data_IF_826614506366
#
_entry.id   IF_826614506366
#
_cell.length_a   1.000
_cell.length_b   1.000
_cell.length_c   1.000
_cell.angle_alpha   90.00
_cell.angle_beta   90.00
_cell.angle_gamma   90.00
#
_symmetry.space_group_name_H-M   'P 1'
#
loop_
_entity.id
_entity.type
_entity.pdbx_description
1 polymer ?
#
# COMPACT_ATOMS: atom_id res chain seq x y z
N UNK A 1 6.17 -4.20 -0.06
CA UNK A 1 5.58 -5.40 0.61
C UNK A 1 6.21 -6.69 0.19
N UNK A 2 6.70 -7.91 1.22
CA UNK A 2 6.98 -9.30 1.05
C UNK A 2 5.73 -10.02 1.10
N UNK A 3 5.94 -11.07 0.00
CA UNK A 3 4.77 -12.11 0.39
C UNK A 3 5.26 -13.07 1.31
N UNK A 4 4.17 -12.95 2.67
CA UNK A 4 3.90 -14.14 3.83
C UNK A 4 3.97 -15.56 3.46
N UNK A 5 3.61 -16.16 1.81
CA UNK A 5 3.77 -17.21 1.53
C UNK A 5 5.16 -17.88 0.92
N UNK A 6 5.29 -16.87 0.13
CA UNK A 6 6.52 -17.73 -0.81
C UNK A 6 7.47 -16.75 -0.45
N UNK A 7 7.41 -15.59 0.56
CA UNK A 7 9.31 -14.65 0.20
C UNK A 7 9.71 -13.96 -0.87
N UNK A 8 8.70 -13.57 -1.67
CA UNK A 8 8.74 -12.98 -2.51
C UNK A 8 8.58 -11.43 -2.92
N UNK A 9 9.36 -10.65 -3.24
CA UNK A 9 8.50 -8.96 -3.74
C UNK A 9 7.20 -9.11 -4.15
N UNK A 10 6.18 -8.06 -3.43
CA UNK A 10 5.26 -8.02 -3.90
C UNK A 10 4.96 -6.76 -5.08
N UNK A 11 4.11 -6.62 -5.95
CA UNK A 11 4.71 -5.30 -6.82
C UNK A 11 3.04 -4.75 -7.37
N UNK A 12 3.10 -3.64 -7.35
CA UNK A 12 1.67 -2.92 -7.60
C UNK A 12 0.97 -3.65 -8.74
N UNK A 13 -0.39 -4.00 -8.12
CA UNK A 13 -1.34 -4.21 -8.96
C UNK A 13 -2.24 -3.34 -10.10
N UNK A 14 -1.78 -3.39 -11.08
CA UNK A 14 -2.69 -2.81 -11.96
C UNK A 14 -2.86 -0.97 -11.88
N UNK A 15 -1.27 -0.38 -11.37
CA UNK A 15 -1.38 0.66 -11.08
C UNK A 15 -2.61 1.37 -10.19
N UNK A 16 -3.44 0.35 -9.41
CA UNK A 16 -4.60 0.27 -8.36
C UNK A 16 -4.00 0.78 -7.54
N UNK A 17 -4.33 2.49 -7.00
CA UNK A 17 -3.83 3.08 -5.71
C UNK A 17 -4.91 4.55 -5.98
N UNK A 18 -4.68 4.94 -4.35
CA UNK A 18 -4.86 6.52 -4.57
C UNK A 18 -4.52 6.66 -3.04
N UNK A 19 -5.63 8.39 -2.83
CA UNK A 19 -4.70 8.97 -1.69
C UNK A 19 -5.67 10.09 -1.27
N UNK A 20 -5.34 10.73 -0.21
CA UNK A 20 -5.97 12.31 -0.11
C UNK A 20 -4.66 12.81 0.56
N UNK A 21 -4.74 14.10 0.03
CA UNK A 21 -3.89 15.33 0.72
C UNK A 21 -4.69 16.68 1.12
N UNK A 22 -4.48 16.34 2.21
CA UNK A 22 -4.86 17.60 2.81
C UNK A 22 -3.99 18.34 3.65
N UNK A 23 -3.85 19.50 4.20
CA UNK A 23 -3.26 20.23 5.26
C UNK A 23 -2.75 20.08 5.74
N UNK A 24 -3.16 19.38 6.97
CA UNK A 24 -3.04 18.49 8.54
C UNK A 24 -3.30 16.81 8.08
N UNK A 25 -3.28 16.26 6.43
CA UNK A 25 -3.48 14.96 6.55
C UNK A 25 -2.79 14.24 5.07
N UNK A 26 -2.53 13.17 5.45
CA UNK A 26 -2.13 12.85 3.89
C UNK A 26 -2.39 11.22 3.75
N UNK A 27 -2.92 10.63 3.54
CA UNK A 27 -2.50 8.98 3.29
C UNK A 27 -2.56 8.70 1.97
N UNK A 28 -2.04 7.30 1.74
CA UNK A 28 -1.83 6.88 -0.15
C UNK A 28 -2.33 4.84 0.39
N UNK A 29 -2.90 4.81 -0.50
CA UNK A 29 -2.76 3.63 -0.98
C UNK A 29 -2.41 2.55 -2.11
N UNK A 30 -2.30 1.80 -2.37
CA UNK A 30 -1.84 0.77 -3.43
C UNK A 30 -2.15 -1.28 -3.20
N UNK A 31 -2.92 -1.46 -4.40
CA UNK A 31 -2.96 -2.78 -4.31
C UNK A 31 -1.42 -3.49 -4.50
N UNK A 32 -1.18 -4.19 -3.92
CA UNK A 32 0.25 -5.14 -4.26
C UNK A 32 -0.45 -6.29 -4.63
N UNK A 33 0.32 -7.15 -5.37
CA UNK A 33 0.15 -8.45 -5.65
C UNK A 33 1.46 -9.24 -6.07
N UNK A 34 1.40 -10.42 -5.53
CA UNK A 34 2.84 -11.50 -5.19
C UNK A 34 2.08 -12.15 -6.93
N UNK A 35 3.21 -12.20 -7.88
CA UNK A 35 3.20 -12.82 -9.17
C UNK A 35 3.38 -14.55 -8.87
N UNK A 36 3.88 -14.93 -7.93
CA UNK A 36 3.79 -16.55 -7.93
C UNK A 36 2.68 -17.30 -7.46
N UNK A 37 1.93 -16.34 -6.32
CA UNK A 37 0.64 -17.30 -6.04
C UNK A 37 -0.70 -16.60 -6.06
N UNK A 38 -0.04 -15.17 -6.79
CA UNK A 38 -2.12 -14.45 -7.00
C UNK A 38 -2.42 -13.27 -5.71
N UNK A 39 -1.92 -13.67 -4.40
CA UNK A 39 -2.45 -12.95 -3.42
C UNK A 39 -2.13 -11.73 -3.58
N UNK A 40 -3.06 -11.04 -2.88
CA UNK A 40 -3.41 -9.55 -3.16
C UNK A 40 -3.66 -8.68 -1.52
N UNK A 41 -3.16 -8.11 -2.05
CA UNK A 41 -2.94 -7.34 -0.20
C UNK A 41 -3.44 -5.84 -0.89
N UNK A 42 -3.35 -4.51 0.00
CA UNK A 42 -3.60 -3.88 0.26
C UNK A 42 -2.89 -2.69 1.50
N UNK A 43 -1.60 -1.78 1.09
CA UNK A 43 -0.78 -1.46 1.39
C UNK A 43 -0.87 0.03 1.74
N UNK A 44 -1.00 0.48 2.63
CA UNK A 44 -1.88 1.59 3.21
C UNK A 44 -1.44 2.39 4.07
N UNK A 45 -0.53 3.82 3.61
CA UNK A 45 0.62 5.05 4.52
C UNK A 45 -0.66 5.70 5.06
N UNK A 46 -1.04 6.40 6.21
CA UNK A 46 -1.01 8.02 6.71
C UNK A 46 -0.61 8.31 7.73
N UNK A 47 -0.51 9.68 7.40
CA UNK A 47 0.08 10.32 8.41
C UNK A 47 -0.99 11.72 8.39
N UNK A 48 -0.39 11.89 10.20
CA UNK A 48 -2.08 13.22 10.63
C UNK A 48 -0.61 13.89 11.42
N UNK A 49 -1.14 15.29 11.51
CA UNK A 49 -0.08 16.30 12.50
C UNK A 49 -0.84 15.98 13.46
N UNK A 50 0.24 16.10 14.40
CA UNK A 50 0.06 16.03 15.72
C UNK A 50 0.43 17.01 16.41
N UNK A 51 -0.66 18.16 16.39
CA UNK A 51 0.13 19.03 17.57
C UNK A 51 0.26 18.81 18.49
N UNK A 52 1.60 19.31 19.19
CA UNK A 52 2.19 19.01 20.36
C UNK A 52 1.99 19.90 21.61
#
# INVERSE_FOLDING_TARGET
MICPNDGTQMHQFNKEGGGVSLDDYYETWEIKVCEKCGRKVKEFYSVKDVEA
#
